data_IF_157450160712
#
_entry.id   IF_157450160712
#
_cell.length_a   1.000
_cell.length_b   1.000
_cell.length_c   1.000
_cell.angle_alpha   90.00
_cell.angle_beta   90.00
_cell.angle_gamma   90.00
#
_symmetry.space_group_name_H-M   'P 1'
#
loop_
_entity.id
_entity.type
_entity.pdbx_description
1 polymer ?
#
# COMPACT_ATOMS: atom_id res chain seq x y z
N UNK A 1 3.33 29.99 -2.65
CA UNK A 1 4.36 28.76 -2.11
C UNK A 1 3.95 27.20 -3.20
N UNK A 2 5.20 26.85 -3.90
CA UNK A 2 4.28 25.90 -4.28
C UNK A 2 3.88 24.65 -3.05
N UNK A 3 2.73 24.24 -3.17
CA UNK A 3 2.30 23.26 -2.41
C UNK A 3 2.97 21.67 -3.23
N UNK A 4 2.62 21.20 -2.75
CA UNK A 4 3.07 19.35 -3.13
C UNK A 4 1.85 19.10 -4.15
N UNK A 5 1.81 19.53 -5.13
CA UNK A 5 0.90 19.70 -6.02
C UNK A 5 0.82 18.03 -6.13
N UNK A 6 -0.54 17.72 -6.59
CA UNK A 6 -0.49 16.30 -6.86
C UNK A 6 -0.64 15.32 -6.05
N UNK A 7 -0.32 15.76 -4.70
CA UNK A 7 0.18 14.58 -3.90
C UNK A 7 -1.35 14.98 -2.81
N UNK A 8 -2.00 14.19 -2.10
CA UNK A 8 -2.91 13.96 -1.44
C UNK A 8 -3.42 12.77 -0.79
N UNK A 9 -3.13 12.74 0.47
CA UNK A 9 -3.03 11.79 1.87
C UNK A 9 -4.25 10.76 1.59
N UNK A 10 -4.84 9.73 1.60
CA UNK A 10 -6.00 9.22 1.77
C UNK A 10 -6.23 8.24 2.88
N UNK A 11 -5.14 8.09 2.95
CA UNK A 11 -5.19 6.85 4.54
C UNK A 11 -3.42 6.53 5.43
N UNK A 12 -3.77 6.06 6.37
CA UNK A 12 -2.71 6.57 7.29
C UNK A 12 -2.61 5.80 7.88
N UNK A 13 -1.56 4.87 8.60
CA UNK A 13 -1.57 3.58 9.44
C UNK A 13 -0.52 4.13 10.55
N UNK A 14 -1.83 4.76 11.63
CA UNK A 14 -1.26 5.19 12.72
C UNK A 14 -0.79 4.55 13.74
N UNK A 15 -1.61 2.98 14.11
CA UNK A 15 -1.00 2.08 14.41
C UNK A 15 0.38 1.46 14.46
N UNK A 16 0.44 1.62 12.73
CA UNK A 16 1.97 1.23 12.80
C UNK A 16 3.12 1.88 13.28
N UNK A 17 3.08 3.06 13.44
CA UNK A 17 4.04 4.55 13.64
C UNK A 17 3.91 4.04 15.27
N UNK A 18 2.78 3.64 16.29
CA UNK A 18 2.62 3.50 17.40
C UNK A 18 3.35 1.83 17.65
N UNK A 19 3.44 0.61 16.87
CA UNK A 19 3.52 -0.41 17.33
C UNK A 19 5.42 -0.70 16.98
N UNK A 20 5.51 -0.05 15.67
CA UNK A 20 7.27 0.01 15.44
C UNK A 20 7.93 1.51 15.44
N UNK A 21 9.37 0.46 15.56
CA UNK A 21 10.24 2.06 15.01
C UNK A 21 10.51 1.80 13.14
N UNK A 22 10.33 2.60 12.53
CA UNK A 22 10.16 3.10 11.38
C UNK A 22 11.72 3.44 10.70
N UNK A 23 12.75 2.31 10.21
CA UNK A 23 13.46 2.81 9.71
C UNK A 23 14.15 3.24 8.73
N UNK A 24 13.24 2.69 7.54
CA UNK A 24 13.17 3.19 6.33
C UNK A 24 11.84 3.24 5.81
N UNK A 25 11.97 4.37 4.73
CA UNK A 25 10.53 4.39 4.16
C UNK A 25 10.87 3.84 2.63
N UNK A 26 9.93 3.61 1.49
CA UNK A 26 10.21 3.09 0.25
C UNK A 26 8.33 4.04 0.04
N UNK A 27 8.47 4.04 -1.51
CA UNK A 27 7.58 4.51 -2.17
C UNK A 27 7.10 3.52 -3.22
N UNK A 28 5.69 2.38 -3.37
CA UNK A 28 5.73 1.46 -4.00
C UNK A 28 4.16 1.94 -4.87
N UNK A 29 3.97 1.51 -6.02
CA UNK A 29 2.85 1.59 -7.05
C UNK A 29 1.79 0.52 -6.49
N UNK A 30 0.58 0.37 -6.91
CA UNK A 30 -0.03 -0.43 -6.12
C UNK A 30 -1.51 -1.11 -7.57
N UNK A 31 -1.26 -2.37 -7.84
CA UNK A 31 -2.43 -2.56 -8.83
C UNK A 31 -3.78 -2.89 -8.33
N UNK A 32 -4.28 -1.97 -8.69
CA UNK A 32 -5.91 -1.68 -8.63
C UNK A 32 -6.90 -2.14 -9.69
N UNK A 33 -8.23 -2.62 -9.64
CA UNK A 33 -9.57 -2.17 -10.47
C UNK A 33 -9.32 -1.11 -10.58
N UNK A 34 -10.94 -0.74 -11.06
CA UNK A 34 -11.50 0.60 -11.51
C UNK A 34 -12.48 1.12 -10.52
N UNK A 35 -12.94 -0.16 -9.67
CA UNK A 35 -13.89 -0.06 -8.84
C UNK A 35 -12.60 0.56 -7.43
N UNK A 36 -11.91 -0.23 -7.28
CA UNK A 36 -10.94 -0.28 -6.02
C UNK A 36 -10.32 1.23 -6.34
N UNK A 37 -10.16 2.01 -7.19
CA UNK A 37 -9.55 3.24 -7.41
C UNK A 37 -10.52 3.82 -6.92
N UNK A 38 -11.95 3.54 -7.37
CA UNK A 38 -12.96 4.37 -6.71
C UNK A 38 -12.81 4.92 -5.92
N UNK A 39 -13.13 3.38 -5.03
CA UNK A 39 -13.41 3.26 -3.36
C UNK A 39 -12.20 4.26 -2.79
N UNK A 40 -11.09 3.73 -3.34
CA UNK A 40 -9.83 4.76 -2.84
C UNK A 40 -10.31 6.12 -2.76
N UNK A 41 -10.79 6.87 -3.79
CA UNK A 41 -10.68 8.09 -4.01
C UNK A 41 -11.95 8.23 -3.44
N UNK A 42 -12.85 7.91 -2.87
CA UNK A 42 -13.61 8.04 -1.74
C UNK A 42 -13.44 8.31 -0.51
N UNK A 43 -12.31 7.55 0.18
CA UNK A 43 -11.66 7.16 1.75
C UNK A 43 -12.03 6.02 1.87
N UNK A 44 -12.44 4.78 1.31
CA UNK A 44 -13.15 3.72 1.17
C UNK A 44 -11.75 2.83 1.38
N UNK A 45 -10.24 2.76 2.29
CA UNK A 45 -9.90 2.22 2.75
C UNK A 45 -9.07 1.76 4.30
N UNK A 46 -8.78 0.98 5.10
CA UNK A 46 -8.22 0.68 5.92
C UNK A 46 -7.08 0.06 5.72
N UNK A 47 -5.97 0.55 5.98
CA UNK A 47 -4.17 -0.35 6.48
C UNK A 47 -4.25 -0.76 7.73
N UNK A 48 -5.24 -0.65 8.68
CA UNK A 48 -4.88 -1.49 10.06
C UNK A 48 -4.65 -3.25 9.70
N UNK A 49 -3.63 -3.29 10.80
CA UNK A 49 -3.39 -4.71 10.43
C UNK A 49 -3.11 -5.24 9.00
N UNK A 50 -2.38 -4.11 8.31
CA UNK A 50 -1.64 -4.88 7.02
C UNK A 50 -0.36 -4.94 7.22
N UNK A 51 0.44 -6.20 5.86
CA UNK A 51 1.55 -5.82 5.94
C UNK A 51 1.65 -6.49 4.68
N UNK A 52 3.00 -6.51 4.29
CA UNK A 52 3.25 -7.09 2.67
C UNK A 52 4.25 -8.05 3.30
N UNK A 53 4.08 -8.78 1.87
CA UNK A 53 4.67 -10.41 2.17
C UNK A 53 5.55 -9.83 0.16
N UNK A 54 6.65 -10.86 0.48
CA UNK A 54 7.85 -10.97 -1.00
C UNK A 54 7.47 -12.52 -0.98
N UNK A 55 6.59 -12.76 -2.40
CA UNK A 55 7.29 -14.09 -3.06
C UNK A 55 7.34 -14.24 -4.59
N UNK A 56 7.91 -14.79 -4.86
CA UNK A 56 8.80 -15.36 -6.39
C UNK A 56 9.15 -13.92 -6.62
N UNK A 57 9.83 -13.03 -6.15
CA UNK A 57 10.34 -11.62 -6.33
C UNK A 57 9.72 -10.70 -6.71
N UNK A 58 8.32 -11.23 -6.03
CA UNK A 58 7.11 -9.67 -6.47
C UNK A 58 6.85 -9.34 -5.26
N UNK A 59 6.22 -8.25 -4.80
CA UNK A 59 5.87 -7.76 -3.67
C UNK A 59 4.23 -7.05 -3.65
N UNK A 60 3.85 -7.88 -2.71
CA UNK A 60 1.90 -7.85 -2.24
C UNK A 60 1.98 -6.98 -0.93
N UNK A 61 0.76 -6.49 -1.03
CA UNK A 61 0.28 -6.27 -0.07
C UNK A 61 -0.88 -7.21 1.19
N UNK A 62 -0.61 -7.27 1.82
CA UNK A 62 -2.20 -8.49 3.16
C UNK A 62 -2.78 -7.77 4.04
N UNK A 63 -4.03 -7.70 4.19
CA UNK A 63 -4.71 -6.99 4.87
C UNK A 63 -5.22 -5.64 4.50
N UNK A 64 -4.76 -5.33 3.42
CA UNK A 64 -5.40 -3.59 3.08
C UNK A 64 -7.26 -4.32 2.48
N UNK A 65 -8.07 -3.53 3.16
CA UNK A 65 -9.23 -3.33 2.83
C UNK A 65 -9.39 -2.28 2.06
N UNK A 66 -10.08 -2.05 0.78
CA UNK A 66 -10.96 -1.91 0.28
C UNK A 66 -11.97 -2.08 -0.04
N UNK A 67 -13.02 -0.94 0.40
CA UNK A 67 -14.59 -1.01 0.80
C UNK A 67 -15.11 -1.47 -0.79
N UNK A 68 -16.28 -2.11 -0.92
CA UNK A 68 -16.91 -2.16 -2.49
C UNK A 68 -17.00 -0.66 -2.62
N UNK A 69 -16.88 -0.81 -3.87
CA UNK A 69 -17.77 0.74 -4.80
C UNK A 69 -19.18 0.17 -4.77
N UNK A 70 -20.10 1.23 -3.96
CA UNK A 70 -21.09 0.94 -3.89
C UNK A 70 -22.49 0.76 -5.41
N UNK A 71 -21.61 1.61 -6.56
CA UNK A 71 -22.21 1.64 -8.15
C UNK A 71 -21.41 0.60 -8.52
N UNK A 72 -20.72 -0.27 -8.20
CA UNK A 72 -19.58 -1.17 -8.77
C UNK A 72 -20.25 -2.33 -8.98
N UNK A 73 -21.40 -2.82 -8.37
CA UNK A 73 -22.26 -3.99 -8.42
C UNK A 73 -21.38 -5.58 -8.60
N UNK A 74 -21.34 -6.02 -9.30
CA UNK A 74 -20.72 -6.78 -10.34
C UNK A 74 -19.07 -6.99 -10.69
N UNK A 75 -19.10 -5.56 -10.18
CA UNK A 75 -17.36 -5.28 -10.94
C UNK A 75 -16.74 -4.85 -9.93
N UNK A 76 -17.30 -5.01 -8.66
CA UNK A 76 -16.06 -5.33 -6.99
C UNK A 76 -15.03 -6.34 -6.98
N UNK A 77 -14.68 -6.07 -5.95
CA UNK A 77 -13.42 -6.68 -6.26
C UNK A 77 -13.35 -7.43 -4.54
N UNK A 78 -13.18 -8.26 -3.92
CA UNK A 78 -13.01 -9.12 -2.93
C UNK A 78 -12.09 -7.55 -1.60
N UNK A 79 -12.80 -6.77 -1.02
CA UNK A 79 -12.04 -5.85 0.08
C UNK A 79 -10.91 -6.58 0.25
N UNK A 80 -10.55 -7.55 0.92
CA UNK A 80 -9.38 -7.99 1.22
C UNK A 80 -8.54 -8.95 0.31
N UNK A 81 -8.68 -8.74 -1.29
CA UNK A 81 -7.90 -9.31 -1.72
C UNK A 81 -6.41 -9.07 -1.84
N UNK A 82 -5.56 -9.96 -1.84
CA UNK A 82 -4.02 -9.58 -1.91
C UNK A 82 -3.86 -8.54 -3.31
N UNK A 83 -3.29 -7.48 -2.83
CA UNK A 83 -3.25 -6.75 -4.28
C UNK A 83 -1.41 -6.39 -4.21
N UNK A 84 -0.85 -6.55 -5.71
CA UNK A 84 0.44 -6.27 -5.63
C UNK A 84 1.22 -5.14 -5.58
N UNK A 85 1.90 -4.87 -5.45
CA UNK A 85 2.81 -3.57 -5.62
C UNK A 85 3.88 -3.48 -6.23
N UNK A 86 3.95 -2.31 -6.57
CA UNK A 86 4.82 -2.39 -8.14
C UNK A 86 6.13 -1.65 -7.69
N UNK A 87 7.51 -2.05 -7.53
CA UNK A 87 8.73 -1.88 -7.41
C UNK A 87 9.43 -1.91 -8.20
N UNK A 88 10.83 -1.75 -8.12
CA UNK A 88 11.53 -2.38 -9.53
C UNK A 88 12.23 -3.66 -8.80
N UNK A 89 12.64 -4.74 -9.08
CA UNK A 89 13.03 -5.68 -8.95
C UNK A 89 14.17 -5.93 -8.42
N UNK A 90 14.82 -4.77 -8.42
CA UNK A 90 16.08 -5.05 -7.90
C UNK A 90 16.27 -4.44 -6.28
N UNK A 91 14.83 -3.84 -6.18
CA UNK A 91 14.11 -3.00 -4.82
C UNK A 91 13.77 -4.17 -4.11
N UNK A 92 12.96 -4.85 -4.20
CA UNK A 92 11.96 -5.82 -4.15
C UNK A 92 13.42 -7.28 -3.40
N UNK A 93 14.25 -7.55 -4.62
CA UNK A 93 14.93 -7.92 -3.63
C UNK A 93 16.39 -7.61 -2.84
N UNK A 94 16.41 -6.58 -2.77
CA UNK A 94 17.08 -5.84 -1.40
C UNK A 94 15.94 -6.31 -0.32
N UNK A 95 14.75 -6.05 -0.28
CA UNK A 95 14.02 -6.10 0.93
C UNK A 95 13.71 -6.87 1.17
N UNK A 96 13.73 -8.03 0.57
CA UNK A 96 13.42 -9.35 0.64
C UNK A 96 14.94 -9.95 1.68
N UNK A 97 15.98 -9.50 1.40
CA UNK A 97 17.15 -10.00 1.78
C UNK A 97 16.31 -8.77 3.62
N UNK A 98 16.87 -7.90 3.52
CA UNK A 98 16.63 -7.32 4.87
C UNK A 98 15.69 -7.64 5.35
N UNK A 99 14.80 -8.16 5.12
CA UNK A 99 13.66 -8.62 6.16
C UNK A 99 14.32 -10.39 6.50
N UNK A 100 14.45 -10.40 5.77
CA UNK A 100 14.97 -12.24 6.21
C UNK A 100 16.50 -12.13 7.10
N UNK A 101 17.64 -11.80 6.64
CA UNK A 101 18.30 -11.17 7.64
C UNK A 101 18.58 -10.21 9.04
N UNK A 102 17.90 -9.47 9.44
CA UNK A 102 17.49 -8.64 9.87
C UNK A 102 16.20 -8.76 10.99
N UNK A 103 15.72 -9.81 10.16
CA UNK A 103 13.95 -9.77 11.05
C UNK A 103 13.35 -8.86 10.90
N UNK A 104 13.06 -7.95 10.07
CA UNK A 104 12.42 -6.88 9.61
C UNK A 104 11.11 -7.16 9.26
N UNK A 105 9.88 -5.96 9.48
CA UNK A 105 8.86 -6.35 9.05
C UNK A 105 8.80 -5.14 7.91
N UNK A 106 8.26 -5.28 6.79
CA UNK A 106 7.74 -4.60 5.74
C UNK A 106 6.11 -4.13 5.96
N UNK A 107 5.43 -2.77 5.95
CA UNK A 107 4.28 -2.40 6.65
C UNK A 107 4.02 -1.47 5.63
N UNK A 108 2.17 -1.27 5.55
CA UNK A 108 2.27 -0.27 4.22
C UNK A 108 1.93 1.09 5.52
N UNK A 109 2.46 2.21 5.22
CA UNK A 109 2.39 2.98 6.48
C UNK A 109 0.89 4.20 6.01
N UNK A 110 1.24 4.63 4.47
CA UNK A 110 0.41 5.31 4.29
C UNK A 110 -0.26 4.84 2.58
N UNK A 111 -1.44 5.74 2.17
CA UNK A 111 -1.98 5.52 0.62
C UNK A 111 -2.14 6.93 0.26
N UNK A 112 -1.62 6.95 -0.56
CA UNK A 112 -1.79 8.63 -1.61
C UNK A 112 -1.90 8.76 -2.63
N UNK A 113 -2.86 9.57 -3.57
CA UNK A 113 -2.76 9.82 -4.90
C UNK A 113 -1.51 11.07 -5.08
N UNK A 114 -0.38 10.23 -5.72
CA UNK A 114 0.44 10.82 -6.81
C UNK A 114 0.33 11.53 -8.11
N UNK A 115 -0.29 12.94 -7.94
CA UNK A 115 -0.70 13.14 -9.75
C UNK A 115 -1.95 12.29 -10.13
N UNK A 116 -2.20 11.21 -10.37
CA UNK A 116 -3.64 10.69 -10.75
C UNK A 116 -3.27 8.86 -10.33
N UNK A 117 -2.22 8.92 -9.41
CA UNK A 117 -2.07 7.40 -9.38
C UNK A 117 -1.70 6.93 -8.16
N UNK A 118 -2.38 6.25 -7.74
CA UNK A 118 -2.36 5.77 -6.07
C UNK A 118 -0.76 5.02 -6.10
N UNK A 119 -0.42 5.53 -4.73
CA UNK A 119 1.23 5.31 -4.72
C UNK A 119 1.10 4.89 -2.84
N UNK A 120 1.88 3.61 -2.35
CA UNK A 120 1.47 3.60 -1.09
C UNK A 120 2.86 3.64 -0.13
N UNK A 121 3.52 4.31 0.76
CA UNK A 121 4.38 4.70 1.42
C UNK A 121 4.74 3.28 2.19
N UNK A 122 5.55 2.68 2.41
CA UNK A 122 6.28 1.28 3.07
C UNK A 122 6.94 1.82 3.68
N UNK A 123 6.75 1.21 5.34
CA UNK A 123 7.97 1.41 6.55
C UNK A 123 8.54 -0.01 6.40
N UNK A 124 9.74 0.03 7.04
CA UNK A 124 10.82 -1.21 7.38
C UNK A 124 11.24 -1.13 8.57
#
# INVERSE_FOLDING_TARGET
MPKQLGIKQIAQNKKAYHDYFILEKYEAGIELFGTEVKSVRMGGVNLKDSFCVIKNGELFVRGMHISPYEKGNIFNRDPMRLKRLLMHKREIARLYGRTKQEGLTLIPLSLYFKDSRVKVELGL
#
